data_IF_697553023059
#
_entry.id   IF_697553023059
#
_cell.length_a   1.000
_cell.length_b   1.000
_cell.length_c   1.000
_cell.angle_alpha   90.00
_cell.angle_beta   90.00
_cell.angle_gamma   90.00
#
_symmetry.space_group_name_H-M   'P 1'
#
loop_
_entity.id
_entity.type
_entity.pdbx_description
1 polymer ?
#
# COMPACT_ATOMS: atom_id res chain seq x y z
N UNK A 1 5.89 -37.13 -22.17
CA UNK A 1 6.38 -37.83 -20.70
C UNK A 1 7.94 -36.92 -20.97
N UNK A 2 7.75 -35.58 -20.55
CA UNK A 2 9.60 -35.29 -20.80
C UNK A 2 9.43 -34.63 -19.30
N UNK A 3 10.57 -35.06 -19.09
CA UNK A 3 11.01 -35.18 -17.54
C UNK A 3 11.68 -33.63 -17.13
N UNK A 4 10.70 -32.74 -16.85
CA UNK A 4 11.15 -31.61 -16.50
C UNK A 4 11.45 -31.57 -15.04
N UNK A 5 12.57 -32.02 -14.73
CA UNK A 5 13.64 -31.90 -13.42
C UNK A 5 13.61 -30.74 -13.28
N UNK A 6 12.63 -29.76 -12.16
CA UNK A 6 12.73 -28.45 -11.74
C UNK A 6 14.33 -29.10 -10.45
N UNK A 7 15.54 -28.64 -11.46
CA UNK A 7 16.68 -28.33 -10.72
C UNK A 7 16.41 -27.29 -9.77
N UNK A 8 16.20 -27.13 -8.29
CA UNK A 8 15.68 -26.00 -7.70
C UNK A 8 17.42 -25.36 -8.00
N UNK A 9 17.91 -24.21 -8.48
CA UNK A 9 18.87 -23.36 -8.94
C UNK A 9 18.48 -22.67 -7.28
N UNK A 10 19.49 -23.40 -6.33
CA UNK A 10 19.31 -22.38 -4.89
C UNK A 10 20.30 -21.19 -5.52
N UNK A 11 19.49 -20.12 -5.04
CA UNK A 11 19.33 -18.53 -5.39
C UNK A 11 21.13 -18.27 -4.61
N UNK A 12 21.89 -18.45 -4.88
CA UNK A 12 23.30 -17.47 -5.16
C UNK A 12 23.50 -16.54 -3.33
N UNK A 13 24.18 -16.91 -3.23
CA UNK A 13 24.48 -16.00 -1.42
C UNK A 13 24.29 -14.66 -1.64
N UNK A 14 24.65 -14.08 -2.88
CA UNK A 14 24.58 -12.80 -3.31
C UNK A 14 23.27 -11.96 -3.72
N UNK A 15 22.60 -13.07 -4.49
CA UNK A 15 21.09 -12.96 -4.87
C UNK A 15 20.27 -13.14 -4.16
N UNK A 16 20.19 -14.01 -2.93
CA UNK A 16 19.69 -13.76 -1.94
C UNK A 16 19.59 -12.15 -1.56
N UNK A 17 20.82 -11.82 -0.90
CA UNK A 17 20.98 -10.37 -0.32
C UNK A 17 20.33 -9.01 -1.15
N UNK A 18 20.39 -9.39 -2.58
CA UNK A 18 19.62 -8.49 -3.48
C UNK A 18 18.15 -8.47 -3.30
N UNK A 19 17.46 -9.70 -3.43
CA UNK A 19 16.45 -10.08 -3.24
C UNK A 19 15.84 -8.87 -1.54
N UNK A 20 16.53 -9.37 -0.64
CA UNK A 20 16.19 -9.09 0.84
C UNK A 20 16.23 -7.77 0.79
N UNK A 21 16.96 -7.21 0.21
CA UNK A 21 17.66 -5.49 0.30
C UNK A 21 16.51 -5.26 -0.70
N UNK A 22 16.03 -5.60 -2.20
CA UNK A 22 14.92 -5.13 -2.79
C UNK A 22 13.80 -5.09 -1.87
N UNK A 23 13.24 -6.16 -1.23
CA UNK A 23 12.25 -6.11 -0.35
C UNK A 23 12.23 -5.38 0.69
N UNK A 24 12.76 -5.35 1.51
CA UNK A 24 13.19 -4.39 2.85
C UNK A 24 13.14 -2.71 2.12
N UNK A 25 14.09 -2.82 1.30
CA UNK A 25 13.90 -1.20 0.58
C UNK A 25 12.52 -0.82 -0.20
N UNK A 26 11.71 -1.75 -0.44
CA UNK A 26 10.56 -1.16 -1.03
C UNK A 26 9.55 -1.41 -0.35
N UNK A 27 9.64 -1.84 1.01
CA UNK A 27 9.12 -2.28 2.27
C UNK A 27 9.29 -0.52 2.89
N UNK A 28 10.18 -0.18 2.89
CA UNK A 28 10.34 0.86 3.79
C UNK A 28 9.84 2.13 2.65
N UNK A 29 10.58 2.28 1.30
CA UNK A 29 10.02 2.95 0.61
C UNK A 29 8.93 3.95 0.81
N UNK A 30 7.88 2.47 0.77
CA UNK A 30 6.22 2.29 0.40
C UNK A 30 5.48 2.91 2.08
N UNK A 31 6.31 2.49 3.00
CA UNK A 31 6.02 2.84 3.98
C UNK A 31 6.32 4.35 4.27
N UNK A 32 7.28 5.10 3.74
CA UNK A 32 7.31 6.09 3.76
C UNK A 32 6.27 7.10 3.07
N UNK A 33 6.16 6.64 2.11
CA UNK A 33 4.85 7.02 0.89
C UNK A 33 3.99 7.48 1.88
N UNK A 34 3.17 5.87 2.80
CA UNK A 34 1.99 6.31 3.56
C UNK A 34 1.76 7.28 4.63
N UNK A 35 3.19 7.98 4.72
CA UNK A 35 3.20 9.02 5.84
C UNK A 35 2.48 10.21 5.30
N UNK A 36 2.16 10.31 3.77
CA UNK A 36 1.88 11.27 3.42
C UNK A 36 -0.09 10.96 2.90
N UNK A 37 -0.43 9.91 3.16
CA UNK A 37 -1.94 9.31 3.04
C UNK A 37 -2.78 9.57 3.87
N UNK A 38 -1.88 8.60 5.26
CA UNK A 38 -3.11 8.13 6.16
C UNK A 38 -2.96 8.80 7.82
N UNK A 39 -1.99 9.87 7.86
CA UNK A 39 -2.01 9.99 9.50
C UNK A 39 -2.70 11.22 9.74
N UNK A 40 -3.57 11.70 8.79
CA UNK A 40 -4.87 13.12 8.87
C UNK A 40 -6.37 12.39 9.72
N UNK A 41 -6.14 10.99 9.63
CA UNK A 41 -6.92 10.16 10.11
C UNK A 41 -6.82 9.88 11.50
N UNK A 42 -5.92 10.64 11.97
CA UNK A 42 -5.43 10.52 13.44
C UNK A 42 -6.46 11.82 13.95
N UNK A 43 -6.63 12.76 13.49
CA UNK A 43 -7.64 13.74 13.79
C UNK A 43 -9.01 13.85 13.51
N UNK A 44 -9.09 13.58 14.89
CA UNK A 44 -11.08 13.49 14.93
C UNK A 44 -11.78 14.33 14.16
N UNK A 45 -11.06 15.92 14.47
CA UNK A 45 -11.78 17.01 13.77
C UNK A 45 -13.47 17.68 14.54
N UNK A 46 -13.19 17.34 16.11
CA UNK A 46 -14.34 17.02 16.68
C UNK A 46 -15.32 18.61 16.50
N UNK A 47 -16.53 18.24 16.54
CA UNK A 47 -17.45 19.51 16.47
C UNK A 47 -17.54 20.22 15.02
N UNK A 48 -16.53 19.64 13.77
CA UNK A 48 -17.21 19.64 12.36
C UNK A 48 -17.85 18.73 11.52
N UNK A 49 -19.04 19.32 11.40
CA UNK A 49 -20.09 18.68 10.37
C UNK A 49 -20.58 19.39 9.28
N UNK A 50 -20.59 19.21 8.27
CA UNK A 50 -21.11 19.52 6.76
C UNK A 50 -21.91 18.48 6.01
N UNK A 51 -22.69 18.87 5.86
CA UNK A 51 -24.32 18.30 5.23
C UNK A 51 -24.51 16.98 5.96
N UNK A 52 -24.59 17.28 7.56
CA UNK A 52 -25.02 15.78 8.07
C UNK A 52 -24.13 14.87 8.48
N UNK A 53 -22.92 15.07 7.75
CA UNK A 53 -21.33 14.14 7.59
C UNK A 53 -20.28 15.04 8.56
N UNK A 54 -19.48 13.54 8.95
CA UNK A 54 -18.39 14.70 9.86
C UNK A 54 -17.49 14.91 8.99
N UNK A 55 -16.31 16.05 9.29
CA UNK A 55 -15.70 16.43 8.67
C UNK A 55 -14.54 15.63 8.12
N UNK A 56 -14.13 14.90 9.14
CA UNK A 56 -12.98 13.65 8.76
C UNK A 56 -13.63 12.80 8.16
N UNK A 57 -15.02 11.98 7.80
CA UNK A 57 -15.90 11.46 7.10
C UNK A 57 -15.33 12.08 5.22
N UNK A 58 -15.94 13.16 5.48
CA UNK A 58 -15.91 14.15 4.14
C UNK A 58 -14.29 14.12 3.52
N UNK A 59 -13.40 14.12 4.11
CA UNK A 59 -11.55 14.35 3.62
C UNK A 59 -11.42 12.60 3.60
N UNK A 60 -12.05 11.53 3.86
CA UNK A 60 -11.48 10.61 3.85
C UNK A 60 -12.03 9.89 2.61
N UNK A 61 -13.52 10.08 2.43
CA UNK A 61 -14.29 9.76 1.14
C UNK A 61 -13.01 10.65 0.06
N UNK A 62 -13.33 12.03 -0.03
CA UNK A 62 -12.49 12.51 -1.18
C UNK A 62 -11.25 12.17 -1.40
N UNK A 63 -10.26 11.64 -0.44
CA UNK A 63 -9.18 11.30 -0.31
C UNK A 63 -9.66 9.98 -1.33
N UNK A 64 -9.94 9.31 -1.18
CA UNK A 64 -10.28 7.73 -1.59
C UNK A 64 -10.82 8.15 -2.85
N UNK A 65 -11.87 8.78 -3.12
CA UNK A 65 -12.41 9.10 -4.76
C UNK A 65 -11.49 9.11 -5.36
N UNK A 66 -10.26 10.46 -4.84
CA UNK A 66 -9.10 10.82 -5.94
C UNK A 66 -8.14 9.42 -6.21
N UNK A 67 -7.92 8.96 -5.39
CA UNK A 67 -7.23 8.21 -5.10
C UNK A 67 -7.85 6.55 -6.57
N UNK A 68 -9.20 6.40 -5.97
CA UNK A 68 -9.82 5.40 -7.04
C UNK A 68 -9.38 6.07 -8.18
N UNK A 69 -9.63 7.34 -8.91
CA UNK A 69 -9.72 7.67 -9.98
C UNK A 69 -7.73 8.03 -10.84
N UNK A 70 -6.78 7.77 -10.02
CA UNK A 70 -5.98 7.38 -10.36
C UNK A 70 -5.61 6.07 -10.75
N UNK A 71 -6.24 4.92 -10.53
CA UNK A 71 -5.98 3.54 -10.75
C UNK A 71 -6.21 3.60 -12.33
N UNK A 72 -7.49 4.59 -12.75
CA UNK A 72 -7.89 4.50 -14.20
C UNK A 72 -6.30 4.96 -15.24
N UNK A 73 -6.62 6.36 -14.54
CA UNK A 73 -5.75 7.09 -15.46
C UNK A 73 -3.83 6.45 -15.35
N UNK A 74 -3.61 5.31 -14.16
CA UNK A 74 -2.68 4.55 -13.75
C UNK A 74 -1.92 3.78 -14.94
N UNK A 75 -3.20 2.85 -15.36
CA UNK A 75 -2.80 1.94 -15.99
C UNK A 75 -1.93 2.67 -17.46
N UNK A 76 -2.37 3.44 -17.83
CA UNK A 76 -1.45 4.38 -18.81
C UNK A 76 -0.31 4.25 -18.39
N UNK A 77 -0.14 5.58 -17.77
CA UNK A 77 0.87 6.13 -16.78
C UNK A 77 2.17 5.15 -16.52
N UNK A 78 1.48 4.10 -15.96
CA UNK A 78 2.55 3.07 -15.52
C UNK A 78 3.40 1.91 -16.57
N UNK A 79 2.24 1.79 -17.44
CA UNK A 79 2.95 0.82 -18.64
C UNK A 79 3.59 1.83 -19.67
N UNK A 80 3.52 3.27 -19.52
CA UNK A 80 4.60 3.85 -20.57
C UNK A 80 5.79 4.43 -19.77
N UNK A 81 6.24 4.16 -18.16
CA UNK A 81 7.07 4.39 -17.14
C UNK A 81 8.21 3.96 -17.61
N UNK A 82 9.39 4.78 -18.24
CA UNK A 82 10.88 3.87 -18.40
C UNK A 82 11.17 3.66 -17.33
N UNK A 83 12.24 2.73 -17.53
CA UNK A 83 13.21 2.62 -16.18
C UNK A 83 13.90 3.67 -15.99
N UNK A 84 14.40 4.75 -16.42
CA UNK A 84 15.59 6.10 -16.16
C UNK A 84 14.09 6.91 -15.33
N UNK A 85 12.91 7.27 -15.58
CA UNK A 85 12.15 8.22 -15.15
C UNK A 85 11.76 7.93 -13.35
N UNK A 86 11.68 6.78 -13.17
CA UNK A 86 11.08 6.43 -11.73
C UNK A 86 11.13 7.29 -10.65
N UNK A 87 12.36 7.11 -10.43
CA UNK A 87 12.87 7.63 -9.34
C UNK A 87 12.11 9.59 -9.35
N UNK A 88 12.51 10.41 -10.54
CA UNK A 88 12.06 11.91 -10.76
C UNK A 88 10.27 11.51 -10.60
N UNK A 89 9.63 10.46 -11.11
CA UNK A 89 8.65 10.55 -10.98
C UNK A 89 7.84 10.07 -9.64
N UNK A 90 8.24 9.83 -8.53
CA UNK A 90 8.07 9.16 -7.55
C UNK A 90 8.36 10.28 -6.58
N UNK A 91 9.63 11.24 -6.94
CA UNK A 91 9.61 12.51 -6.13
C UNK A 91 8.62 13.33 -6.50
N UNK A 92 8.47 13.46 -7.79
CA UNK A 92 7.52 14.86 -8.15
C UNK A 92 6.05 14.49 -7.86
N UNK A 93 5.57 12.92 -7.61
CA UNK A 93 3.96 12.75 -7.13
C UNK A 93 4.19 13.00 -5.78
N UNK A 94 4.70 12.92 -4.74
CA UNK A 94 4.90 12.69 -3.24
C UNK A 94 5.17 14.40 -2.85
N UNK A 95 5.98 15.05 -3.73
CA UNK A 95 6.65 16.22 -3.47
C UNK A 95 4.79 17.24 -3.74
N UNK A 96 4.29 17.27 -4.48
CA UNK A 96 2.77 17.48 -5.05
C UNK A 96 1.90 17.45 -3.79
N UNK A 97 2.16 16.10 -3.71
CA UNK A 97 1.03 15.45 -2.50
C UNK A 97 1.45 16.12 -1.20
N UNK A 98 2.36 16.53 -0.69
CA UNK A 98 2.70 17.14 0.53
C UNK A 98 2.42 18.55 0.42
N UNK A 99 2.73 19.29 -0.87
CA UNK A 99 2.26 21.12 -0.93
C UNK A 99 1.19 20.14 -0.79
N UNK A 100 0.26 19.50 -1.32
CA UNK A 100 -1.49 19.27 -1.02
C UNK A 100 -1.83 19.57 0.23
N UNK A 101 -1.10 19.21 1.45
CA UNK A 101 -1.27 18.85 3.02
C UNK A 101 -0.61 20.32 3.34
N UNK A 102 0.24 20.84 2.65
CA UNK A 102 0.39 22.61 3.36
C UNK A 102 -0.92 23.35 2.43
N UNK A 103 -1.04 23.29 1.41
CA UNK A 103 -2.55 24.00 1.20
C UNK A 103 -4.04 23.24 2.22
N UNK A 104 -3.74 22.22 2.48
CA UNK A 104 -4.80 21.33 3.35
C UNK A 104 -4.53 22.40 5.23
N UNK A 105 -3.93 22.47 5.27
CA UNK A 105 -3.35 23.01 6.31
C UNK A 105 -3.70 24.60 6.37
N UNK A 106 -3.43 25.32 5.94
CA UNK A 106 -3.88 27.06 5.19
C UNK A 106 -5.44 27.25 5.03
N UNK A 107 -6.42 25.97 3.85
CA UNK A 107 -7.32 26.12 4.04
C UNK A 107 -8.10 25.75 5.10
N UNK A 108 -9.47 26.40 5.33
CA UNK A 108 -10.23 26.39 6.31
C UNK A 108 -11.27 25.22 6.14
N UNK A 109 -11.70 24.83 6.89
CA UNK A 109 -13.16 23.47 6.70
C UNK A 109 -13.91 24.22 6.03
N UNK A 110 -15.20 23.21 4.92
CA UNK A 110 -14.76 22.38 4.38
C UNK A 110 -13.66 22.20 2.83
N UNK A 111 -12.93 23.38 3.00
CA UNK A 111 -11.98 23.44 1.37
C UNK A 111 -11.24 22.50 1.07
N UNK A 112 -10.59 22.23 2.84
CA UNK A 112 -9.58 20.74 2.58
C UNK A 112 -10.33 19.92 1.70
N UNK A 113 -11.33 19.77 1.51
CA UNK A 113 -11.37 18.43 0.56
C UNK A 113 -10.52 18.11 -0.58
N UNK A 114 -10.79 19.46 -1.71
CA UNK A 114 -10.25 19.66 -2.73
C UNK A 114 -8.82 19.26 -2.62
N UNK A 115 -8.10 19.31 -1.44
CA UNK A 115 -6.31 19.31 -1.37
C UNK A 115 -6.26 17.70 -1.51
N UNK A 116 -7.38 17.19 -0.80
CA UNK A 116 -7.30 16.00 0.09
C UNK A 116 -7.48 15.07 -1.15
N UNK A 117 -8.64 15.30 -2.31
CA UNK A 117 -9.00 14.27 -3.49
C UNK A 117 -7.50 14.32 -4.14
N UNK A 118 -6.81 15.83 -4.77
CA UNK A 118 -5.55 15.94 -5.44
C UNK A 118 -4.64 14.91 -4.54
N UNK A 119 -4.66 15.04 -3.32
CA UNK A 119 -3.20 14.28 -2.68
C UNK A 119 -3.85 12.75 -2.91
N UNK A 120 -5.12 12.27 -2.23
CA UNK A 120 -5.49 10.87 -2.94
C UNK A 120 -5.12 10.48 -4.41
N UNK A 121 -5.25 11.21 -5.49
CA UNK A 121 -5.00 11.04 -6.93
C UNK A 121 -3.61 10.83 -7.37
N UNK A 122 -2.69 11.68 -6.57
CA UNK A 122 -1.33 11.54 -7.12
C UNK A 122 -0.22 10.34 -5.94
N UNK A 123 -0.87 10.11 -5.17
CA UNK A 123 -0.40 9.38 -4.27
C UNK A 123 -0.57 8.00 -4.58
N UNK A 124 -1.89 7.84 -5.14
CA UNK A 124 -2.20 6.74 -5.52
C UNK A 124 -1.27 5.70 -7.14
N UNK A 125 -0.52 6.44 -7.39
CA UNK A 125 0.64 6.07 -8.45
C UNK A 125 1.74 5.29 -8.05
N UNK A 126 2.32 5.92 -6.31
CA UNK A 126 3.06 5.28 -5.61
C UNK A 126 3.71 3.64 -6.02
N UNK A 127 2.07 2.81 -5.39
CA UNK A 127 2.26 1.71 -5.60
C UNK A 127 3.12 1.44 -6.71
N UNK A 128 2.18 1.59 -8.22
CA UNK A 128 2.89 1.54 -9.12
C UNK A 128 4.15 1.55 -9.58
N UNK A 129 4.34 2.78 -9.25
CA UNK A 129 6.30 3.10 -9.43
C UNK A 129 7.13 2.71 -8.14
N UNK A 130 6.91 2.37 -6.96
CA UNK A 130 7.74 1.23 -6.28
C UNK A 130 7.17 -0.09 -6.78
N UNK A 131 6.65 -0.63 -7.60
CA UNK A 131 6.41 -1.96 -7.61
C UNK A 131 7.19 -2.33 -9.21
N UNK A 132 7.54 -1.47 -9.86
CA UNK A 132 7.80 -1.34 -11.39
C UNK A 132 9.42 -1.80 -10.82
N UNK A 133 10.02 -0.87 -9.71
CA UNK A 133 11.48 -1.51 -9.89
C UNK A 133 11.92 -3.20 -9.57
N UNK A 134 10.38 -3.92 -9.03
CA UNK A 134 10.87 -4.79 -8.28
C UNK A 134 10.30 -6.22 -9.11
N UNK A 135 9.46 -5.25 -10.14
CA UNK A 135 8.66 -6.40 -11.49
C UNK A 135 9.85 -6.53 -12.30
N UNK A 136 9.42 -8.12 -13.01
CA UNK A 136 10.61 -8.77 -13.53
C UNK A 136 11.58 -9.72 -13.12
N UNK A 137 11.39 -10.06 -11.52
CA UNK A 137 12.28 -10.98 -11.30
C UNK A 137 11.92 -11.82 -10.91
N UNK A 138 12.62 -13.51 -10.47
CA UNK A 138 11.82 -14.43 -9.92
C UNK A 138 10.92 -14.15 -8.70
N UNK A 139 11.76 -13.32 -7.80
CA UNK A 139 11.10 -13.15 -6.18
C UNK A 139 10.17 -12.17 -6.26
N UNK A 140 10.05 -11.66 -7.55
CA UNK A 140 8.65 -10.50 -7.68
C UNK A 140 7.79 -11.05 -6.89
N UNK A 141 7.21 -12.13 -6.54
CA UNK A 141 5.90 -12.11 -5.97
C UNK A 141 6.32 -12.30 -4.34
N UNK A 142 6.92 -12.59 -3.65
CA UNK A 142 8.02 -12.30 -2.67
C UNK A 142 7.87 -10.93 -2.01
N UNK A 143 8.59 -10.04 -2.96
CA UNK A 143 9.18 -8.61 -2.69
C UNK A 143 7.60 -8.35 -3.12
N UNK A 144 6.77 -8.90 -3.39
CA UNK A 144 5.61 -7.78 -3.46
C UNK A 144 4.57 -8.59 -2.61
N UNK A 145 4.58 -9.38 -1.91
CA UNK A 145 4.03 -9.66 -0.71
C UNK A 145 4.73 -8.79 0.29
N UNK A 146 5.84 -9.18 0.66
CA UNK A 146 6.52 -8.09 2.01
C UNK A 146 6.26 -6.57 1.67
N UNK A 147 6.43 -6.29 0.42
CA UNK A 147 5.61 -5.08 0.08
C UNK A 147 4.35 -4.58 0.31
N UNK A 148 3.51 -5.94 0.10
CA UNK A 148 1.75 -5.16 0.82
C UNK A 148 1.79 -5.67 2.56
N UNK A 149 2.13 -6.23 2.95
CA UNK A 149 2.57 -6.25 4.32
C UNK A 149 2.88 -4.91 5.00
N UNK A 150 3.40 -4.01 4.23
CA UNK A 150 3.69 -2.42 4.70
C UNK A 150 2.44 -1.55 5.00
N UNK A 151 1.32 -2.52 4.03
CA UNK A 151 -0.06 -1.75 4.39
C UNK A 151 -0.54 -1.66 5.90
N UNK A 152 0.01 -2.64 6.54
CA UNK A 152 -0.50 -3.16 8.10
C UNK A 152 0.22 -2.36 8.66
N UNK A 153 1.50 -2.05 8.71
CA UNK A 153 3.00 -1.28 9.45
C UNK A 153 2.92 -0.22 9.18
N UNK A 154 2.95 0.26 8.28
CA UNK A 154 2.91 1.62 7.63
C UNK A 154 2.11 2.71 8.30
N UNK A 155 0.89 2.42 8.31
CA UNK A 155 -0.50 2.48 8.81
C UNK A 155 0.07 2.81 10.39
N UNK A 156 0.05 2.15 11.28
CA UNK A 156 0.30 2.15 12.77
C UNK A 156 1.11 2.95 12.71
N UNK A 157 1.91 2.87 12.18
CA UNK A 157 3.70 3.61 12.46
C UNK A 157 3.83 5.24 11.99
N UNK A 158 3.08 5.49 11.00
CA UNK A 158 2.80 7.00 10.84
C UNK A 158 1.32 7.76 11.52
N UNK A 159 0.59 7.04 11.94
CA UNK A 159 -0.43 7.46 12.69
C UNK A 159 0.55 7.53 14.17
N UNK A 160 1.42 6.98 14.92
CA UNK A 160 2.22 6.59 15.62
C UNK A 160 2.85 8.31 15.94
N UNK A 161 3.33 8.40 14.76
CA UNK A 161 4.30 9.93 14.39
C UNK A 161 3.58 10.64 14.66
N UNK A 162 2.52 10.83 13.40
CA UNK A 162 1.45 12.10 13.90
C UNK A 162 0.63 12.44 14.74
N UNK A 163 0.35 11.28 15.72
CA UNK A 163 -0.28 11.62 17.08
C UNK A 163 0.97 11.72 18.51
N UNK A 164 1.68 11.72 18.28
CA UNK A 164 3.35 12.23 18.71
C UNK A 164 3.83 13.69 18.55
N UNK A 165 3.51 14.07 17.35
CA UNK A 165 3.84 15.12 16.77
C UNK A 165 2.35 16.46 17.62
N UNK A 166 1.20 15.84 17.61
CA UNK A 166 0.09 16.62 18.35
C UNK A 166 0.35 16.42 20.04
N UNK A 167 0.51 15.40 20.47
CA UNK A 167 1.08 15.31 22.09
C UNK A 167 2.06 16.13 22.44
N UNK A 168 3.26 15.96 21.90
CA UNK A 168 4.29 16.99 22.16
C UNK A 168 4.67 17.64 21.50
N UNK A 169 4.73 17.80 20.85
CA UNK A 169 4.97 19.17 20.08
C UNK A 169 3.68 20.25 19.67
N UNK A 170 2.58 19.54 20.24
CA UNK A 170 1.10 20.85 20.39
C UNK A 170 0.86 21.46 19.07
N UNK A 171 1.22 20.13 18.01
CA UNK A 171 0.56 20.52 16.80
C UNK A 171 -1.01 20.72 16.58
N UNK A 172 -1.11 21.52 15.67
CA UNK A 172 -2.99 21.39 15.52
C UNK A 172 -3.24 20.27 14.31
N UNK A 173 -4.12 19.89 14.35
CA UNK A 173 -4.76 19.30 13.72
C UNK A 173 -4.80 19.36 11.88
N UNK A 174 -5.17 20.35 11.57
CA UNK A 174 -4.81 20.60 10.59
C UNK A 174 -3.44 20.62 9.68
N UNK A 175 -2.73 21.21 10.59
CA UNK A 175 -1.38 20.96 10.47
C UNK A 175 -0.02 19.76 10.10
N UNK A 176 -0.93 18.57 11.59
CA UNK A 176 -0.10 17.25 11.88
C UNK A 176 0.05 16.96 10.44
N UNK A 177 -0.78 16.81 9.40
CA UNK A 177 -0.42 15.97 7.85
C UNK A 177 1.00 16.35 7.45
N UNK A 178 1.25 17.72 7.29
CA UNK A 178 2.05 18.65 6.49
C UNK A 178 3.36 18.12 7.33
N UNK A 179 3.39 18.33 8.93
CA UNK A 179 4.41 18.01 9.84
C UNK A 179 4.79 16.76 9.69
N UNK A 180 4.15 15.64 9.85
CA UNK A 180 4.59 14.29 9.14
C UNK A 180 5.24 14.31 8.19
N UNK A 181 4.62 14.55 7.37
CA UNK A 181 5.65 14.49 5.64
C UNK A 181 6.65 15.21 5.85
N UNK A 182 6.87 16.07 6.80
CA UNK A 182 8.23 16.46 6.73
C UNK A 182 9.33 16.16 7.36
N UNK A 183 8.82 15.04 8.58
CA UNK A 183 9.65 13.62 9.63
C UNK A 183 9.96 12.55 8.11
N UNK A 184 8.95 12.66 7.51
CA UNK A 184 9.14 11.15 6.52
C UNK A 184 9.78 11.75 5.10
N UNK A 185 10.13 12.87 4.95
CA UNK A 185 10.88 13.37 3.72
C UNK A 185 12.16 12.60 3.19
N UNK A 186 12.80 12.78 4.10
CA UNK A 186 14.38 12.41 4.32
C UNK A 186 14.22 10.99 4.04
N UNK A 187 13.48 9.74 5.04
CA UNK A 187 13.56 8.38 4.71
C UNK A 187 13.38 8.23 3.17
N UNK A 188 12.27 8.58 2.95
CA UNK A 188 11.41 8.62 1.22
C UNK A 188 12.81 8.91 0.36
N UNK A 189 13.33 9.88 0.36
CA UNK A 189 14.56 10.43 -0.67
C UNK A 189 15.36 9.30 -0.86
N UNK A 190 15.75 8.72 0.27
CA UNK A 190 16.85 7.83 0.75
C UNK A 190 16.23 6.82 -0.09
N UNK A 191 15.26 5.81 0.65
CA UNK A 191 14.89 4.58 0.30
C UNK A 191 14.69 4.53 -1.28
N UNK A 192 13.90 5.81 -2.19
CA UNK A 192 13.61 5.93 -3.16
C UNK A 192 15.20 6.10 -4.10
N UNK A 193 16.04 6.61 -3.89
CA UNK A 193 17.35 6.83 -4.03
C UNK A 193 17.82 5.38 -4.20
N UNK A 194 17.72 4.21 -2.86
CA UNK A 194 18.09 3.25 -2.89
C UNK A 194 17.35 1.99 -3.69
N UNK A 195 16.42 2.49 -4.30
CA UNK A 195 15.30 1.64 -5.20
C UNK A 195 16.22 1.64 -6.58
N UNK A 196 16.59 2.91 -6.91
CA UNK A 196 17.42 3.58 -8.36
C UNK A 196 18.41 2.37 -8.23
N UNK A 197 19.36 1.83 -7.40
CA UNK A 197 20.28 1.92 -7.46
C UNK A 197 20.49 0.19 -7.17
N UNK A 198 19.16 -0.75 -7.40
CA UNK A 198 19.16 -1.87 -7.35
C UNK A 198 19.48 -2.25 -8.64
N UNK A 199 20.03 -3.35 -9.16
CA UNK A 199 20.66 -4.07 -10.57
C UNK A 199 19.18 -4.73 -11.06
N UNK A 200 19.30 -4.25 -12.52
CA UNK A 200 18.32 -4.86 -13.30
C UNK A 200 17.82 -6.24 -12.77
N UNK A 201 16.75 -6.99 -13.77
CA UNK A 201 16.10 -7.78 -13.59
C UNK A 201 17.72 -9.08 -14.41
N UNK A 202 17.83 -10.01 -14.16
CA UNK A 202 18.89 -10.85 -14.76
C UNK A 202 18.22 -11.65 -15.64
N UNK A 203 19.24 -11.98 -16.74
CA UNK A 203 18.54 -13.21 -17.97
C UNK A 203 17.87 -13.92 -17.23
N UNK A 204 18.32 -14.60 -15.97
CA UNK A 204 17.84 -15.63 -15.43
C UNK A 204 16.21 -15.11 -15.22
N UNK A 205 16.38 -14.12 -14.92
CA UNK A 205 14.69 -13.64 -14.50
C UNK A 205 13.90 -13.53 -15.87
N UNK A 206 13.88 -12.84 -17.04
CA UNK A 206 13.57 -12.96 -17.61
C UNK A 206 13.55 -14.32 -18.55
N UNK A 207 14.33 -15.33 -18.36
CA UNK A 207 13.51 -16.39 -18.81
C UNK A 207 13.15 -17.25 -18.29
N UNK A 208 12.47 -17.16 -17.14
CA UNK A 208 11.17 -17.81 -16.51
C UNK A 208 10.16 -16.85 -16.50
N UNK A 209 10.04 -15.86 -16.65
CA UNK A 209 8.87 -15.27 -17.27
C UNK A 209 8.35 -14.91 -17.85
N UNK A 210 7.32 -15.60 -18.48
CA UNK A 210 6.51 -15.82 -19.86
C UNK A 210 6.10 -14.18 -19.69
N UNK A 211 6.26 -14.04 -21.39
CA UNK A 211 6.19 -12.12 -21.73
C UNK A 211 4.57 -12.30 -21.68
N UNK A 212 4.11 -11.19 -21.40
CA UNK A 212 2.54 -10.91 -21.16
C UNK A 212 2.08 -10.26 -21.98
N UNK A 213 1.53 -10.95 -22.66
CA UNK A 213 0.68 -10.87 -23.35
C UNK A 213 -0.45 -10.20 -23.74
N UNK A 214 -1.10 -9.14 -24.17
CA UNK A 214 -2.32 -8.64 -24.66
C UNK A 214 -3.47 -9.51 -24.92
N UNK A 215 -4.61 -9.50 -23.86
CA UNK A 215 -5.78 -9.86 -24.39
C UNK A 215 -6.69 -9.59 -25.32
N UNK A 216 -6.88 -9.99 -26.21
CA UNK A 216 -7.67 -9.53 -27.36
C UNK A 216 -9.33 -9.55 -26.95
N UNK A 217 -10.20 -9.47 -27.32
CA UNK A 217 -11.80 -8.87 -26.91
C UNK A 217 -12.64 -10.25 -27.29
N UNK A 218 -11.59 -11.04 -28.16
CA UNK A 218 -12.37 -12.54 -28.25
C UNK A 218 -12.02 -13.31 -26.78
N UNK A 219 -10.37 -13.48 -26.10
CA UNK A 219 -10.41 -13.95 -25.45
C UNK A 219 -10.54 -13.86 -24.20
N UNK A 220 -10.93 -12.21 -23.80
CA UNK A 220 -11.73 -11.67 -22.43
C UNK A 220 -12.95 -12.26 -22.56
N UNK A 221 -13.99 -12.25 -24.00
CA UNK A 221 -15.32 -13.08 -24.10
C UNK A 221 -15.28 -15.16 -23.08
N UNK A 222 -14.30 -15.34 -23.88
CA UNK A 222 -14.13 -17.02 -23.00
C UNK A 222 -13.62 -17.02 -21.88
N UNK A 223 -12.86 -15.69 -21.28
CA UNK A 223 -12.76 -15.87 -19.90
C UNK A 223 -13.42 -15.50 -18.86
N UNK A 224 -14.24 -14.74 -19.51
CA UNK A 224 -15.41 -14.48 -18.85
C UNK A 224 -16.43 -15.70 -18.57
N UNK A 225 -16.79 -16.09 -19.93
CA UNK A 225 -17.96 -17.18 -19.87
C UNK A 225 -17.30 -18.21 -18.91
N UNK A 226 -16.06 -18.66 -19.24
CA UNK A 226 -15.23 -20.04 -18.07
C UNK A 226 -15.45 -19.41 -16.52
N UNK A 227 -14.61 -18.46 -16.43
CA UNK A 227 -14.48 -18.08 -14.48
C UNK A 227 -15.26 -16.77 -13.96
N UNK A 228 -16.14 -16.18 -14.67
CA UNK A 228 -17.48 -15.21 -14.24
C UNK A 228 -17.81 -15.43 -13.41
N UNK A 229 -18.31 -16.18 -13.12
CA UNK A 229 -18.97 -16.81 -11.45
C UNK A 229 -18.08 -16.51 -10.59
N UNK A 230 -16.97 -17.76 -10.94
CA UNK A 230 -16.12 -17.18 -9.61
C UNK A 230 -15.09 -16.12 -9.44
N UNK A 231 -14.93 -15.16 -10.67
CA UNK A 231 -14.42 -13.90 -10.51
C UNK A 231 -15.50 -12.74 -9.77
N UNK A 232 -16.81 -12.64 -10.17
CA UNK A 232 -17.49 -11.65 -9.19
C UNK A 232 -17.96 -12.25 -7.88
N UNK A 233 -18.29 -13.46 -7.45
CA UNK A 233 -17.87 -13.95 -6.05
C UNK A 233 -16.92 -13.29 -5.27
N UNK A 234 -15.63 -13.73 -6.07
CA UNK A 234 -14.14 -13.60 -5.68
C UNK A 234 -14.23 -11.79 -5.49
N UNK A 235 -14.39 -11.13 -6.02
CA UNK A 235 -14.52 -9.67 -6.46
C UNK A 235 -15.40 -8.99 -5.70
N UNK A 236 -16.60 -9.78 -5.15
CA UNK A 236 -17.47 -9.19 -3.55
C UNK A 236 -16.99 -9.69 -2.61
N UNK A 237 -16.85 -10.47 -2.20
CA UNK A 237 -15.86 -10.90 -1.04
C UNK A 237 -14.36 -10.09 -1.14
N UNK A 238 -13.73 -9.90 -1.51
CA UNK A 238 -12.82 -9.05 -2.10
C UNK A 238 -13.10 -7.06 -1.32
N UNK A 239 -13.86 -6.56 -1.56
CA UNK A 239 -14.56 -5.59 -1.58
C UNK A 239 -15.29 -5.72 -0.10
N UNK A 240 -16.10 -6.53 0.45
CA UNK A 240 -16.20 -6.46 1.63
C UNK A 240 -15.02 -6.70 2.26
N UNK A 241 -14.48 -7.62 2.57
CA UNK A 241 -13.03 -7.70 2.94
C UNK A 241 -12.42 -6.38 3.27
N UNK A 242 -12.33 -5.39 2.27
CA UNK A 242 -11.90 -4.09 1.82
C UNK A 242 -12.50 -3.13 2.39
N UNK A 243 -14.11 -3.08 2.54
CA UNK A 243 -14.77 -2.19 3.64
C UNK A 243 -14.57 -2.30 4.34
N UNK A 244 -14.37 -3.66 5.48
CA UNK A 244 -14.10 -4.02 7.03
C UNK A 244 -13.28 -3.24 7.52
N UNK A 245 -11.89 -3.27 6.59
CA UNK A 245 -10.22 -2.96 6.65
C UNK A 245 -10.52 -1.55 6.88
N UNK A 246 -11.43 -1.19 5.58
CA UNK A 246 -10.67 0.46 5.64
C UNK A 246 -11.73 1.53 6.74
N UNK A 247 -12.47 0.41 7.08
CA UNK A 247 -13.49 1.41 7.82
C UNK A 247 -12.48 1.32 9.57
N UNK A 248 -12.07 -0.44 9.48
CA UNK A 248 -11.21 -0.46 10.72
C UNK A 248 -10.32 0.65 11.17
N UNK A 249 -9.50 0.57 9.95
CA UNK A 249 -8.25 1.46 9.34
C UNK A 249 -8.19 2.89 9.53
N UNK A 250 -9.14 3.68 9.24
CA UNK A 250 -9.49 4.99 9.05
C UNK A 250 -10.10 5.37 9.95
N UNK A 251 -10.86 4.56 10.95
CA UNK A 251 -11.37 5.40 12.38
C UNK A 251 -10.57 4.60 13.51
N UNK A 252 -9.65 4.00 13.60
CA UNK A 252 -8.59 3.47 14.37
C UNK A 252 -8.41 4.12 15.41
N UNK A 253 -8.53 5.80 15.65
CA UNK A 253 -8.07 6.62 16.31
C UNK A 253 -9.18 7.55 17.32
N UNK A 254 -10.14 6.95 16.68
CA UNK A 254 -11.69 7.40 17.09
C UNK A 254 -12.17 5.83 18.00
N UNK A 255 -11.70 4.79 17.70
CA UNK A 255 -11.76 3.14 18.54
C UNK A 255 -10.85 3.95 19.74
N UNK A 256 -9.78 3.70 19.84
CA UNK A 256 -9.18 3.62 20.74
C UNK A 256 -8.89 4.99 21.58
N UNK A 257 -9.31 5.89 20.89
CA UNK A 257 -10.06 7.57 21.93
C UNK A 257 -11.49 6.84 23.34
N UNK A 258 -12.16 6.07 21.89
CA UNK A 258 -13.56 5.66 23.12
C UNK A 258 -13.06 4.92 23.65
N UNK A 259 -11.79 3.50 23.93
CA UNK A 259 -11.47 3.00 24.91
C UNK A 259 -10.23 3.44 25.81
N UNK A 260 -10.12 4.74 25.82
CA UNK A 260 -9.41 4.86 26.67
C UNK A 260 -8.10 5.40 26.55
N UNK A 261 -7.47 5.25 25.38
CA UNK A 261 -5.99 5.21 24.86
C UNK A 261 -6.16 6.37 24.42
N UNK A 262 -6.99 7.62 24.36
CA UNK A 262 -6.50 8.57 23.14
C UNK A 262 -5.28 9.37 23.30
N UNK A 263 -4.11 8.89 24.46
CA UNK A 263 -3.14 9.94 24.19
C UNK A 263 -1.76 9.18 24.35
N UNK A 264 -1.89 7.57 24.51
CA UNK A 264 -1.12 6.75 24.08
C UNK A 264 -0.88 6.43 22.68
N UNK A 265 0.12 7.28 21.69
CA UNK A 265 0.03 7.16 20.71
C UNK A 265 0.84 6.17 20.16
N UNK A 266 1.74 5.30 20.97
CA UNK A 266 2.54 3.55 20.99
C UNK A 266 1.23 3.00 20.37
N UNK A 267 0.17 2.65 21.03
CA UNK A 267 -0.77 1.87 20.37
C UNK A 267 -0.97 1.50 19.17
N UNK A 268 -1.36 2.40 17.99
CA UNK A 268 -1.10 2.65 16.74
C UNK A 268 -0.23 1.24 16.21
N UNK A 269 1.00 2.19 16.39
CA UNK A 269 2.67 1.60 16.08
C UNK A 269 2.33 -0.46 16.49
N UNK A 270 2.24 -0.64 17.94
CA UNK A 270 1.87 -1.85 18.56
C UNK A 270 1.52 -2.83 18.33
N UNK A 271 0.01 -2.13 18.15
CA UNK A 271 -0.50 -3.74 17.51
C UNK A 271 -0.39 -3.67 16.03
N UNK A 272 -0.14 -2.92 14.99
CA UNK A 272 -0.16 -2.93 13.64
C UNK A 272 1.23 -3.72 13.64
N UNK A 273 2.19 -3.98 14.41
CA UNK A 273 3.43 -4.43 14.14
C UNK A 273 3.44 -5.70 14.63
N UNK A 274 2.67 -5.98 15.81
CA UNK A 274 2.38 -7.48 15.93
C UNK A 274 1.37 -7.79 14.92
N UNK A 275 0.25 -7.27 14.41
CA UNK A 275 -0.69 -7.78 13.35
C UNK A 275 0.34 -8.04 11.81
N UNK A 276 1.42 -7.05 11.77
CA UNK A 276 1.76 -7.41 10.38
C UNK A 276 2.92 -8.65 10.31
N UNK A 277 3.69 -8.74 11.58
CA UNK A 277 4.12 -9.82 12.04
C UNK A 277 3.56 -11.42 11.25
N UNK A 278 2.44 -11.19 12.26
CA UNK A 278 1.42 -12.17 12.36
C UNK A 278 1.16 -12.77 10.66
N UNK A 279 0.77 -11.35 9.87
CA UNK A 279 0.04 -12.18 8.23
C UNK A 279 1.25 -12.31 8.16
N UNK A 280 2.69 -11.47 8.25
CA UNK A 280 3.61 -12.30 7.14
C UNK A 280 4.33 -13.60 7.68
N UNK A 281 3.99 -13.84 8.84
CA UNK A 281 4.57 -15.36 9.42
C UNK A 281 3.99 -16.32 8.37
N UNK A 282 1.89 -16.04 8.42
CA UNK A 282 1.04 -16.81 7.94
C UNK A 282 1.16 -16.72 6.01
N UNK A 283 1.36 -15.71 6.06
CA UNK A 283 1.78 -15.41 4.34
C UNK A 283 3.14 -16.33 3.55
N UNK A 284 4.42 -15.82 4.65
CA UNK A 284 5.53 -16.79 4.46
C UNK A 284 5.63 -17.88 4.41
N UNK A 285 4.38 -18.77 5.25
CA UNK A 285 4.40 -20.36 5.55
C UNK A 285 3.80 -20.42 3.96
N UNK A 286 2.74 -20.10 3.65
CA UNK A 286 2.32 -19.97 2.56
C UNK A 286 3.12 -20.25 1.25
N UNK A 287 4.40 -19.97 0.95
CA UNK A 287 5.11 -19.76 0.25
C UNK A 287 6.20 -21.25 -0.16
N UNK A 288 5.79 -21.77 1.40
CA UNK A 288 6.39 -22.94 0.58
C UNK A 288 5.58 -24.31 0.64
N UNK A 289 4.62 -23.71 0.19
CA UNK A 289 3.58 -24.85 -0.34
C UNK A 289 3.68 -25.10 -2.17
N UNK A 290 4.85 -25.82 -2.62
CA UNK A 290 4.57 -25.85 -3.77
C UNK A 290 3.43 -26.35 -4.54
N UNK A 291 2.10 -27.09 -4.63
CA UNK A 291 1.54 -27.26 -5.15
C UNK A 291 0.73 -25.77 -5.02
N UNK A 292 0.57 -24.92 -6.73
CA UNK A 292 -0.72 -23.95 -6.45
C UNK A 292 -2.03 -24.03 -6.14
N UNK A 293 -2.42 -25.38 -6.60
CA UNK A 293 -3.93 -25.47 -6.06
C UNK A 293 -4.33 -25.74 -4.36
N UNK A 294 -3.12 -26.67 -3.79
CA UNK A 294 -3.56 -26.33 -2.27
C UNK A 294 -3.17 -24.94 -1.62
N UNK A 295 -2.43 -24.18 -1.90
CA UNK A 295 -2.15 -23.04 -1.80
C UNK A 295 -3.41 -22.12 -1.69
N UNK A 296 -3.73 -21.94 -3.12
CA UNK A 296 -5.16 -21.87 -3.55
C UNK A 296 -6.27 -22.19 -2.20
N UNK A 297 -6.41 -23.29 -2.13
CA UNK A 297 -7.71 -23.48 -1.14
C UNK A 297 -7.19 -23.69 0.47
N UNK A 298 -6.02 -23.37 0.69
CA UNK A 298 -5.53 -23.43 2.04
C UNK A 298 -5.58 -22.00 2.18
N UNK A 299 -5.19 -20.75 1.32
CA UNK A 299 -5.92 -19.26 1.25
C UNK A 299 -7.52 -19.18 1.66
N UNK A 300 -7.82 -19.75 0.67
CA UNK A 300 -9.66 -19.22 1.06
C UNK A 300 -9.95 -19.91 2.85
N UNK A 301 -9.82 -21.07 2.64
CA UNK A 301 -9.75 -21.71 4.02
C UNK A 301 -9.17 -20.92 5.69
N UNK A 302 -8.07 -20.22 5.25
CA UNK A 302 -7.67 -18.97 6.17
C UNK A 302 -8.43 -17.85 6.03
N UNK A 303 -9.46 -17.67 4.79
CA UNK A 303 -9.58 -16.43 4.88
C UNK A 303 -11.89 -16.43 5.24
N UNK A 304 -12.27 -17.93 5.28
CA UNK A 304 -12.87 -18.16 5.81
C UNK A 304 -13.03 -18.09 7.40
N UNK A 305 -11.48 -19.02 7.74
CA UNK A 305 -11.87 -18.85 9.25
C UNK A 305 -11.73 -17.70 9.84
N UNK A 306 -10.84 -16.68 9.08
CA UNK A 306 -10.78 -15.21 9.44
C UNK A 306 -12.04 -14.39 10.05
N UNK A 307 -12.91 -14.88 8.97
CA UNK A 307 -15.12 -14.29 9.00
C UNK A 307 -15.63 -14.93 10.44
N UNK A 308 -14.94 -16.12 11.28
CA UNK A 308 -15.63 -16.63 11.89
C UNK A 308 -15.22 -16.32 13.46
N UNK A 309 -14.11 -15.95 13.61
CA UNK A 309 -13.33 -15.06 14.56
C UNK A 309 -14.11 -13.63 14.45
#
# INVERSE_FOLDING_TARGET
MSDRTITGQRLSGKRLIVVVLAAFTAFLAYSSVYAYRKPFTVATFDGLRFWNISYQTLLIISQVIGYMLSKFCGIKFIAELKSLGRFRTGIVLTMSAWICLLVFALLPAPWGMLPMFINGFLLGFMWGVVFSYIEGRRATDFIGAVMAVSFIFAGGFTRTVAKWLMVEWGVAENWMPFFTGLVFIIPLVFFLWMLERIPPPDEADRRERTERVPMTNADRKVFLKQFGVGLIIASATYLFLTVMRDIRDNYMANIWNELGHGSDYSVFTKTETKTSLLVLLIMGMLVLIRKNIRAFSLVHVVILAGFLI
#
